data_IF_065232562408
#
_entry.id   IF_065232562408
#
_cell.length_a   1.000
_cell.length_b   1.000
_cell.length_c   1.000
_cell.angle_alpha   90.00
_cell.angle_beta   90.00
_cell.angle_gamma   90.00
#
_symmetry.space_group_name_H-M   'P 1'
#
loop_
_entity.id
_entity.type
_entity.pdbx_description
1 polymer ?
#
# COMPACT_ATOMS: atom_id res chain seq x y z
N UNK A 1 31.30 -6.11 38.77
CA UNK A 1 31.33 -7.69 37.79
C UNK A 1 31.30 -7.89 36.71
N UNK A 2 32.49 -7.79 36.00
CA UNK A 2 32.45 -8.39 34.13
C UNK A 2 31.68 -9.11 33.67
N UNK A 3 31.29 -10.34 34.62
CA UNK A 3 30.78 -11.00 33.70
C UNK A 3 28.96 -10.70 33.53
N UNK A 4 28.81 -10.03 34.29
CA UNK A 4 27.40 -9.26 33.95
C UNK A 4 27.12 -8.13 33.41
N UNK A 5 28.27 -7.44 33.02
CA UNK A 5 28.83 -6.47 31.52
C UNK A 5 29.20 -7.09 30.11
N UNK A 6 29.46 -8.34 30.18
CA UNK A 6 29.71 -9.13 29.17
C UNK A 6 28.14 -9.67 28.59
N UNK A 7 27.67 -9.96 29.40
CA UNK A 7 25.99 -10.44 29.64
C UNK A 7 25.17 -10.41 28.46
N UNK A 8 25.02 -8.90 29.08
CA UNK A 8 24.47 -7.41 28.72
C UNK A 8 24.81 -7.00 27.42
N UNK A 9 26.56 -6.90 27.28
CA UNK A 9 27.02 -6.29 25.77
C UNK A 9 26.21 -7.58 24.81
N UNK A 10 26.34 -8.84 25.45
CA UNK A 10 25.72 -9.92 24.77
C UNK A 10 24.31 -10.13 24.11
N UNK A 11 23.81 -9.89 25.28
CA UNK A 11 22.22 -9.62 24.68
C UNK A 11 21.43 -8.52 23.82
N UNK A 12 22.56 -7.24 24.28
CA UNK A 12 22.32 -6.19 23.62
C UNK A 12 22.89 -6.06 21.63
N UNK A 13 23.92 -6.99 22.10
CA UNK A 13 24.05 -7.78 20.32
C UNK A 13 22.99 -8.25 19.61
N UNK A 14 23.00 -9.39 20.23
CA UNK A 14 21.59 -10.29 20.14
C UNK A 14 20.34 -9.96 19.55
N UNK A 15 19.97 -8.38 20.43
CA UNK A 15 18.45 -7.47 19.94
C UNK A 15 19.02 -6.88 18.89
N UNK A 16 19.98 -6.28 18.50
CA UNK A 16 20.29 -5.54 17.64
C UNK A 16 20.18 -6.41 16.22
N UNK A 17 20.55 -7.71 16.15
CA UNK A 17 21.27 -8.77 15.22
C UNK A 17 19.63 -8.97 14.40
N UNK A 18 18.24 -8.95 15.66
CA UNK A 18 17.38 -9.32 15.21
C UNK A 18 16.19 -7.84 14.79
N UNK A 19 16.97 -7.06 14.90
CA UNK A 19 16.42 -5.48 14.79
C UNK A 19 16.17 -5.50 12.92
N UNK A 20 15.40 -5.69 12.06
CA UNK A 20 15.05 -4.91 10.64
C UNK A 20 14.72 -3.80 10.73
N UNK A 21 15.36 -3.07 9.52
CA UNK A 21 14.36 -1.85 9.39
C UNK A 21 14.18 -1.85 7.73
N UNK A 22 12.76 -1.15 7.77
CA UNK A 22 11.75 -1.75 6.48
C UNK A 22 11.55 -0.11 6.00
N UNK A 23 12.18 0.01 4.32
CA UNK A 23 11.42 1.40 3.95
C UNK A 23 10.64 0.72 2.63
N UNK A 24 9.12 1.02 2.41
CA UNK A 24 8.88 0.40 1.63
C UNK A 24 7.24 1.05 1.43
N UNK A 25 6.79 0.32 0.34
CA UNK A 25 4.88 0.92 0.15
C UNK A 25 4.29 0.01 0.63
N UNK A 26 2.95 0.29 1.51
CA UNK A 26 1.91 -0.21 1.62
C UNK A 26 1.48 -1.28 0.47
N UNK A 27 1.41 -2.10 0.46
CA UNK A 27 0.77 -3.15 -1.27
C UNK A 27 -0.60 -3.14 -0.90
N UNK A 28 -1.33 -3.36 0.48
CA UNK A 28 -2.79 -3.45 0.26
C UNK A 28 -3.37 -2.83 1.88
N UNK A 29 -4.59 -2.39 1.63
CA UNK A 29 -5.19 -1.61 2.82
C UNK A 29 -4.71 -2.38 4.18
N UNK A 30 -4.18 -2.03 5.44
CA UNK A 30 -4.34 -2.95 6.88
C UNK A 30 -5.49 -3.40 7.34
N UNK A 31 -5.36 -4.67 7.49
CA UNK A 31 -6.38 -5.74 8.44
C UNK A 31 -6.06 -5.34 9.88
N UNK A 32 -7.29 -4.73 10.30
CA UNK A 32 -6.94 -4.62 11.73
C UNK A 32 -8.10 -5.45 12.64
N UNK A 33 -7.37 -5.55 13.42
CA UNK A 33 -8.21 -6.51 14.81
C UNK A 33 -8.51 -6.14 15.94
N UNK A 34 -9.55 -5.66 16.38
CA UNK A 34 -9.62 -5.68 17.80
C UNK A 34 -10.02 -6.70 19.07
N UNK A 35 -9.37 -6.87 20.02
CA UNK A 35 -9.84 -8.05 20.44
C UNK A 35 -10.56 -7.30 21.86
N UNK A 36 -11.02 -8.50 22.74
CA UNK A 36 -12.27 -7.99 24.09
C UNK A 36 -11.21 -7.36 25.24
N UNK A 37 -9.84 -7.68 25.23
CA UNK A 37 -9.38 -7.03 26.37
C UNK A 37 -8.45 -6.17 26.23
N UNK A 38 -8.93 -5.44 25.13
CA UNK A 38 -8.92 -3.83 24.57
C UNK A 38 -7.32 -3.53 23.75
N UNK A 39 -6.48 -4.77 23.56
CA UNK A 39 -5.76 -4.76 22.40
C UNK A 39 -6.37 -4.95 21.50
N UNK A 40 -5.30 -4.22 19.89
CA UNK A 40 -5.38 -4.23 18.37
C UNK A 40 -4.13 -5.00 17.62
N UNK A 41 -4.53 -5.70 16.76
CA UNK A 41 -3.07 -6.07 16.00
C UNK A 41 -3.43 -5.52 14.53
N UNK A 42 -2.80 -4.56 13.70
CA UNK A 42 -2.89 -4.57 12.60
C UNK A 42 -2.10 -5.31 11.68
N UNK A 43 -2.38 -6.00 10.49
CA UNK A 43 -1.66 -7.02 9.57
C UNK A 43 -1.66 -6.23 7.80
N UNK A 44 -0.13 -5.81 7.89
CA UNK A 44 -0.23 -5.29 5.75
C UNK A 44 0.90 -5.89 5.48
N UNK A 45 0.93 -6.11 3.97
CA UNK A 45 2.14 -6.30 2.93
C UNK A 45 2.75 -4.80 2.58
N UNK A 46 4.11 -5.07 2.84
CA UNK A 46 5.10 -3.83 2.59
C UNK A 46 6.02 -4.32 1.86
N UNK A 47 6.00 -3.79 0.37
CA UNK A 47 6.74 -3.63 -0.55
C UNK A 47 8.34 -2.97 -0.49
N UNK A 48 9.47 -3.76 -0.10
CA UNK A 48 10.80 -3.17 -0.48
C UNK A 48 11.31 -3.14 -1.45
N UNK A 49 11.79 -1.67 -2.03
CA UNK A 49 12.62 -1.97 -3.36
C UNK A 49 13.69 -1.43 -3.58
N UNK A 50 14.68 -2.09 -3.95
CA UNK A 50 16.52 -2.01 -4.25
C UNK A 50 16.09 -1.80 -5.46
N UNK A 51 16.81 -0.61 -6.09
CA UNK A 51 16.87 0.00 -7.71
C UNK A 51 17.48 -0.58 -8.23
N UNK A 52 18.03 -0.96 -9.17
CA UNK A 52 18.26 -1.40 -10.11
C UNK A 52 19.72 -0.80 -10.50
N UNK A 53 20.71 -1.27 -10.78
CA UNK A 53 21.68 -0.59 -11.16
C UNK A 53 23.08 -1.03 -11.99
N UNK A 54 24.08 -0.25 -12.60
CA UNK A 54 24.67 -1.02 -13.67
C UNK A 54 25.94 -1.31 -12.83
N UNK A 55 26.94 -2.13 -12.83
CA UNK A 55 28.15 -2.57 -12.63
C UNK A 55 29.02 -1.64 -13.46
N UNK A 56 30.26 -1.36 -12.76
CA UNK A 56 31.80 -1.00 -13.79
C UNK A 56 31.94 -1.60 -15.11
N UNK A 57 31.37 -3.16 -15.45
CA UNK A 57 31.78 -3.54 -16.56
C UNK A 57 30.73 -3.63 -17.08
N UNK A 58 29.60 -3.18 -17.41
CA UNK A 58 28.52 -2.77 -17.58
C UNK A 58 27.35 -3.40 -17.71
N UNK A 59 27.52 -4.45 -16.93
CA UNK A 59 26.43 -5.50 -16.50
C UNK A 59 25.08 -4.46 -15.47
N UNK A 60 24.09 -4.98 -16.18
CA UNK A 60 22.84 -4.45 -15.83
C UNK A 60 22.10 -5.19 -14.52
N UNK A 61 21.86 -4.94 -13.36
CA UNK A 61 21.53 -5.21 -12.34
C UNK A 61 20.32 -4.74 -12.25
N UNK A 62 18.94 -5.45 -12.44
CA UNK A 62 17.59 -5.16 -12.73
C UNK A 62 17.57 -4.82 -11.18
N UNK A 63 16.19 -4.02 -10.84
CA UNK A 63 15.52 -3.57 -9.62
C UNK A 63 14.42 -4.80 -9.22
N UNK A 64 14.46 -4.97 -7.62
CA UNK A 64 13.82 -6.01 -6.81
C UNK A 64 12.89 -5.88 -6.04
N UNK A 65 11.90 -6.13 -6.32
CA UNK A 65 10.75 -5.87 -4.99
C UNK A 65 10.75 -7.29 -4.36
N UNK A 66 11.07 -6.71 -2.74
CA UNK A 66 10.28 -7.91 -1.61
C UNK A 66 9.32 -7.73 -1.29
N UNK A 67 8.54 -8.70 -0.88
CA UNK A 67 7.16 -8.34 0.06
C UNK A 67 7.63 -9.06 1.94
N UNK A 68 7.55 -8.46 2.41
CA UNK A 68 7.21 -8.18 3.92
C UNK A 68 6.08 -8.51 4.59
N UNK A 69 5.68 -9.26 5.50
CA UNK A 69 4.11 -9.05 6.12
C UNK A 69 4.73 -8.37 7.33
N UNK A 70 3.86 -7.37 7.66
CA UNK A 70 4.31 -6.81 8.76
C UNK A 70 2.73 -6.64 9.41
N UNK A 71 3.40 -6.97 11.38
CA UNK A 71 2.24 -6.81 12.40
C UNK A 71 2.26 -5.66 13.29
N UNK A 72 2.05 -4.67 13.23
CA UNK A 72 1.75 -3.72 14.12
C UNK A 72 1.18 -4.15 15.66
N UNK A 73 0.98 -3.56 16.59
CA UNK A 73 0.47 -4.49 17.75
C UNK A 73 -0.21 -3.14 18.83
N UNK A 74 -1.15 -3.20 19.26
CA UNK A 74 -1.83 -2.21 20.46
C UNK A 74 -1.66 -0.68 19.38
N UNK A 75 -1.04 0.62 20.38
CA UNK A 75 -1.40 1.67 19.74
C UNK A 75 -0.72 1.95 18.36
N UNK A 76 -0.15 1.12 17.64
CA UNK A 76 0.38 1.17 16.48
C UNK A 76 -0.56 0.60 15.54
N UNK A 77 -1.11 -0.57 15.66
CA UNK A 77 -2.40 -0.90 15.07
C UNK A 77 -3.14 0.21 15.17
N UNK A 78 -3.70 0.66 16.01
CA UNK A 78 -4.59 1.86 15.70
C UNK A 78 -4.19 3.51 15.06
N UNK A 79 -2.97 3.52 15.44
CA UNK A 79 -2.24 4.23 14.54
C UNK A 79 -2.18 4.16 12.61
N UNK A 80 -2.28 2.43 12.72
CA UNK A 80 -2.08 2.18 11.06
C UNK A 80 -3.55 2.13 10.63
N UNK A 81 -4.37 2.20 11.46
CA UNK A 81 -6.09 2.12 11.28
C UNK A 81 -6.56 3.30 10.88
N UNK A 82 -6.07 4.00 11.57
CA UNK A 82 -6.52 5.26 11.42
C UNK A 82 -5.51 6.75 9.88
N UNK A 83 -4.58 5.82 9.40
CA UNK A 83 -2.99 7.04 9.03
C UNK A 83 -2.98 6.22 7.52
N UNK A 84 -2.82 4.82 7.81
CA UNK A 84 -2.00 3.99 6.70
C UNK A 84 -3.07 3.26 6.14
N UNK A 85 -2.51 3.21 4.28
CA UNK A 85 -3.27 2.87 3.36
C UNK A 85 -2.55 2.05 2.52
N UNK A 86 -3.06 1.65 1.44
CA UNK A 86 -2.79 1.20 0.64
C UNK A 86 -1.88 2.50 -0.36
N UNK A 87 -0.64 2.03 -1.06
CA UNK A 87 0.33 2.98 -1.54
C UNK A 87 1.00 3.93 -0.63
N UNK A 88 0.98 4.11 0.41
CA UNK A 88 1.58 4.95 1.47
C UNK A 88 2.90 3.86 2.26
N UNK A 89 3.95 5.24 1.94
CA UNK A 89 4.88 4.69 1.87
C UNK A 89 5.45 5.11 3.67
N UNK A 90 6.20 3.89 4.17
CA UNK A 90 6.39 4.24 5.61
C UNK A 90 7.86 3.63 5.90
N UNK A 91 8.38 3.98 6.83
CA UNK A 91 9.51 3.17 7.25
C UNK A 91 9.34 2.82 8.69
N UNK A 92 9.92 1.57 8.99
CA UNK A 92 9.22 0.68 10.21
C UNK A 92 10.81 0.04 10.98
N UNK A 93 10.97 -0.02 11.67
CA UNK A 93 11.76 -0.65 12.60
C UNK A 93 10.88 -1.52 13.59
N UNK A 94 11.31 -2.95 13.42
CA UNK A 94 11.07 -4.45 14.36
C UNK A 94 11.39 -5.20 14.32
N UNK A 95 11.15 -6.35 14.74
CA UNK A 95 11.70 -7.57 14.60
C UNK A 95 11.43 -8.66 13.64
N UNK A 96 12.18 -9.88 13.18
CA UNK A 96 11.62 -10.48 12.46
C UNK A 96 11.43 -12.28 13.51
N UNK A 97 10.06 -12.27 13.15
CA UNK A 97 10.13 -13.51 13.34
C UNK A 97 9.17 -14.68 12.66
N UNK A 98 9.37 -15.76 12.73
CA UNK A 98 8.84 -17.01 12.30
C UNK A 98 8.00 -17.51 13.23
N UNK A 99 7.07 -17.59 12.71
CA UNK A 99 5.69 -18.67 12.85
C UNK A 99 5.36 -19.76 12.18
N UNK A 100 5.40 -21.08 12.76
CA UNK A 100 4.39 -21.93 11.94
C UNK A 100 3.05 -21.91 12.16
N UNK A 101 2.16 -22.59 10.83
CA UNK A 101 0.40 -22.66 11.43
C UNK A 101 0.07 -23.92 10.23
N UNK A 102 -0.88 -24.50 10.79
CA UNK A 102 -1.38 -25.48 10.06
C UNK A 102 -2.02 -24.79 8.96
N UNK A 103 -2.27 -25.01 7.15
CA UNK A 103 -2.92 -24.82 5.91
C UNK A 103 -4.42 -25.64 6.17
N UNK A 104 -5.11 -25.30 5.57
CA UNK A 104 -6.53 -26.08 5.49
C UNK A 104 -6.23 -27.61 5.09
N UNK A 105 -5.14 -28.26 4.76
CA UNK A 105 -4.82 -29.71 4.17
C UNK A 105 -4.25 -30.02 5.08
N UNK A 106 -3.72 -29.52 6.23
CA UNK A 106 -3.37 -29.64 7.46
C UNK A 106 -2.01 -30.03 7.58
N UNK A 107 -0.99 -29.33 6.49
CA UNK A 107 0.53 -29.17 5.97
C UNK A 107 1.16 -27.94 7.08
N UNK A 108 2.14 -28.22 7.52
CA UNK A 108 2.27 -27.36 8.71
C UNK A 108 3.38 -25.99 7.75
N UNK A 109 3.00 -24.54 7.15
CA UNK A 109 3.82 -23.57 7.27
C UNK A 109 4.12 -23.07 7.92
N UNK A 110 5.34 -22.12 7.45
CA UNK A 110 5.86 -21.28 7.89
C UNK A 110 5.86 -19.82 7.39
N UNK A 111 5.49 -19.11 8.33
CA UNK A 111 5.31 -17.48 7.61
C UNK A 111 6.28 -16.37 8.84
N UNK A 112 6.90 -15.66 7.81
CA UNK A 112 8.02 -14.86 8.28
C UNK A 112 7.42 -13.30 8.49
N UNK A 113 6.94 -12.78 9.42
CA UNK A 113 7.01 -11.52 9.66
C UNK A 113 7.21 -10.39 10.52
N UNK A 114 7.38 -9.42 10.46
CA UNK A 114 7.91 -7.84 11.04
C UNK A 114 6.98 -7.39 12.08
N UNK A 115 7.34 -8.18 12.95
CA UNK A 115 6.72 -7.00 14.15
C UNK A 115 7.11 -5.66 14.58
N UNK A 116 6.59 -4.71 14.50
CA UNK A 116 6.98 -3.33 14.66
C UNK A 116 7.21 -2.63 15.73
N UNK A 117 8.08 -2.35 16.27
CA UNK A 117 8.20 -1.45 17.35
C UNK A 117 8.23 0.02 17.21
N UNK A 118 8.71 -0.06 15.78
CA UNK A 118 8.72 2.30 15.71
C UNK A 118 7.96 2.03 14.16
N UNK A 119 7.33 3.11 13.71
CA UNK A 119 6.65 3.49 12.29
C UNK A 119 6.82 4.83 11.78
N UNK A 120 7.26 5.35 11.32
CA UNK A 120 7.00 6.62 10.94
C UNK A 120 6.78 6.29 9.12
N UNK A 121 5.65 7.41 8.75
CA UNK A 121 4.85 7.75 7.75
C UNK A 121 5.65 8.73 6.92
N UNK A 122 6.05 8.29 5.45
CA UNK A 122 7.01 9.39 5.11
C UNK A 122 6.32 9.73 3.58
N UNK A 123 4.89 9.15 3.62
CA UNK A 123 3.90 9.83 2.49
C UNK A 123 3.75 11.76 3.49
N UNK A 124 3.48 12.22 2.59
CA UNK A 124 3.13 13.75 2.51
C UNK A 124 1.77 13.81 3.38
N UNK A 125 1.27 14.21 4.56
CA UNK A 125 -0.18 14.33 4.50
C UNK A 125 -0.42 15.59 3.43
N UNK A 126 -1.47 14.72 3.01
CA UNK A 126 -2.65 15.32 1.94
C UNK A 126 -1.78 15.01 0.12
N UNK A 127 -1.45 14.20 0.32
CA UNK A 127 -1.43 13.68 -1.22
C UNK A 127 -2.72 12.92 -1.62
N UNK A 128 -3.88 13.79 -1.70
CA UNK A 128 -5.09 13.44 -2.43
C UNK A 128 -4.70 13.72 -3.98
N UNK A 129 -4.75 12.38 -4.36
CA UNK A 129 -5.11 12.44 -6.03
C UNK A 129 -6.21 13.14 -6.38
N UNK A 130 -6.23 14.91 -6.45
CA UNK A 130 -7.62 15.10 -7.25
C UNK A 130 -7.48 16.06 -6.76
N UNK A 131 -6.80 17.02 -6.01
CA UNK A 131 -6.68 18.18 -6.17
C UNK A 131 -5.92 18.79 -7.46
N UNK A 132 -5.86 19.09 -8.73
CA UNK A 132 -5.47 19.19 -9.12
C UNK A 132 -5.09 21.20 -9.63
N UNK A 133 -4.05 21.56 -9.35
CA UNK A 133 -3.93 23.09 -10.07
C UNK A 133 -4.91 23.54 -10.34
N UNK A 134 -5.24 24.58 -9.04
CA UNK A 134 -5.77 26.21 -9.55
C UNK A 134 -4.01 27.11 -9.53
N UNK A 135 -3.67 27.41 -10.94
CA UNK A 135 -2.98 28.83 -11.37
C UNK A 135 -3.76 29.91 -10.60
N UNK A 136 -3.08 31.00 -9.93
CA UNK A 136 -3.19 32.09 -9.58
C UNK A 136 -2.62 32.58 -10.75
N UNK A 137 -3.79 33.68 -11.52
CA UNK A 137 -3.16 34.51 -12.18
C UNK A 137 -4.44 35.85 -12.80
N UNK A 138 -4.47 36.50 -12.32
CA UNK A 138 -5.44 37.84 -12.48
C UNK A 138 -4.69 38.76 -12.98
N UNK A 139 -5.45 40.14 -13.69
CA UNK A 139 -6.42 40.36 -14.17
C UNK A 139 -6.58 41.38 -15.66
N UNK A 140 -7.89 41.88 -16.02
CA UNK A 140 -7.62 42.73 -17.04
C UNK A 140 -8.93 43.00 -17.94
N UNK A 141 -9.83 43.56 -17.48
CA UNK A 141 -10.61 44.71 -18.23
C UNK A 141 -10.78 44.37 -19.26
N UNK A 142 -12.32 44.62 -19.60
CA UNK A 142 -12.89 45.33 -20.72
C UNK A 142 -13.92 44.76 -21.51
N UNK A 143 -15.14 45.11 -21.36
CA UNK A 143 -16.38 45.76 -22.10
C UNK A 143 -17.31 44.68 -22.98
N UNK A 144 -18.35 44.21 -22.87
CA UNK A 144 -19.82 44.49 -23.29
C UNK A 144 -19.71 44.06 -24.77
N UNK A 145 -20.53 43.29 -24.89
CA UNK A 145 -21.93 43.45 -25.71
C UNK A 145 -22.84 42.14 -26.30
N UNK A 146 -23.81 42.34 -25.56
CA UNK A 146 -25.47 41.43 -26.57
C UNK A 146 -25.63 42.42 -27.23
N UNK A 147 -26.44 41.74 -27.57
CA UNK A 147 -27.16 40.27 -28.36
C UNK A 147 -27.21 40.03 -29.86
N UNK A 148 -28.19 38.99 -30.14
CA UNK A 148 -29.30 38.74 -30.71
C UNK A 148 -29.28 37.06 -31.01
N UNK A 149 -30.73 36.43 -30.62
CA UNK A 149 -31.39 36.10 -31.02
C UNK A 149 -31.72 35.12 -32.43
N UNK A 150 -31.86 33.85 -32.46
CA UNK A 150 -32.21 32.60 -33.73
C UNK A 150 -32.39 31.08 -33.08
N UNK A 151 -33.53 31.10 -32.76
CA UNK A 151 -34.05 29.67 -33.17
C UNK A 151 -34.63 29.49 -34.30
N UNK A 152 -35.44 28.44 -34.95
CA UNK A 152 -35.29 26.99 -34.38
C UNK A 152 -35.05 26.34 -35.33
N UNK A 153 -35.81 24.81 -35.15
CA UNK A 153 -36.10 23.85 -36.44
C UNK A 153 -35.28 22.87 -36.66
N UNK A 154 -35.12 21.40 -35.95
CA UNK A 154 -36.51 20.52 -36.44
C UNK A 154 -35.79 19.29 -36.86
N UNK A 155 -35.35 18.24 -36.22
CA UNK A 155 -36.69 16.98 -36.10
C UNK A 155 -36.18 16.06 -37.07
N UNK A 156 -36.39 15.35 -36.92
CA UNK A 156 -36.28 13.52 -37.21
C UNK A 156 -35.72 12.33 -36.95
N UNK A 157 -35.95 11.52 -36.18
CA UNK A 157 -36.64 10.51 -36.17
C UNK A 157 -36.32 9.58 -37.64
N UNK A 158 -35.84 8.53 -36.77
CA UNK A 158 -36.20 6.54 -37.41
C UNK A 158 -35.11 5.85 -36.71
N UNK A 159 -35.66 5.05 -35.34
CA UNK A 159 -36.35 3.69 -35.70
C UNK A 159 -35.61 3.09 -36.52
N UNK A 160 -34.78 1.41 -35.97
CA UNK A 160 -35.76 0.73 -35.43
C UNK A 160 -34.76 -0.54 -35.20
N UNK A 161 -35.22 -1.39 -33.98
CA UNK A 161 -34.62 -2.09 -34.12
C UNK A 161 -35.48 -3.25 -34.80
N UNK A 162 -35.14 -4.63 -34.62
CA UNK A 162 -35.06 -5.36 -34.04
C UNK A 162 -34.10 -7.17 -34.41
N UNK A 163 -33.82 -8.15 -33.56
CA UNK A 163 -34.03 -9.31 -33.30
C UNK A 163 -33.08 -10.71 -34.14
N UNK A 164 -32.74 -11.21 -33.14
CA UNK A 164 -32.72 -12.94 -33.42
C UNK A 164 -31.70 -13.20 -33.58
N UNK A 165 -31.13 -14.43 -33.06
CA UNK A 165 -31.52 -15.64 -32.48
C UNK A 165 -30.43 -16.01 -32.46
N UNK A 166 -30.28 -16.26 -31.28
CA UNK A 166 -29.41 -17.77 -30.34
C UNK A 166 -29.77 -19.00 -31.56
N UNK A 167 -29.32 -20.23 -31.66
CA UNK A 167 -29.20 -21.37 -31.01
C UNK A 167 -27.69 -22.33 -30.62
N UNK A 168 -27.39 -22.37 -29.36
CA UNK A 168 -27.19 -23.80 -28.97
C UNK A 168 -26.51 -24.34 -30.28
N UNK A 169 -25.39 -25.39 -28.91
CA UNK A 169 -24.89 -26.85 -29.47
C UNK A 169 -23.32 -26.82 -29.59
N UNK A 170 -22.62 -27.31 -29.04
CA UNK A 170 -22.74 -28.82 -28.51
C UNK A 170 -21.27 -28.96 -28.09
N UNK A 171 -21.07 -29.00 -26.66
CA UNK A 171 -20.12 -29.47 -25.77
C UNK A 171 -20.24 -31.22 -26.34
N UNK A 172 -18.89 -31.80 -26.50
CA UNK A 172 -18.67 -32.78 -25.35
C UNK A 172 -16.95 -32.84 -25.31
N UNK A 173 -16.50 -33.34 -24.68
CA UNK A 173 -15.49 -33.96 -23.86
C UNK A 173 -14.38 -33.08 -22.89
#
# INVERSE_FOLDING_TARGET
>A
STKNRREKKKREKKEKKEKKNAKGNVGQDPRVKYFDTGSAVATFPLATTDRGYTLANGTQIPERTEWHNIVASNRLAEIVDKYVHKGDKLYLEGKIRTRSYSDQSGAMRYITEIYVDNMEMLSPKGANPGAGASATGQPATGQQQQPVAGQPQQAQQSQAQPVQDNPADDLPF
#
